data_IF_867406918433
#
_entry.id   IF_867406918433
#
_cell.length_a   1.000
_cell.length_b   1.000
_cell.length_c   1.000
_cell.angle_alpha   90.00
_cell.angle_beta   90.00
_cell.angle_gamma   90.00
#
_symmetry.space_group_name_H-M   'P 1'
#
loop_
_entity.id
_entity.type
_entity.pdbx_description
1 polymer ?
#
# COMPACT_ATOMS: atom_id res chain seq x y z
N UNK A 1 30.37 22.13 33.21
CA UNK A 1 28.94 22.71 32.77
C UNK A 1 28.79 22.14 31.03
N UNK A 2 29.70 22.46 30.05
CA UNK A 2 30.04 22.35 29.01
C UNK A 2 29.48 20.64 28.84
N UNK A 3 30.42 19.83 29.53
CA UNK A 3 30.30 18.48 29.34
C UNK A 3 28.68 17.94 29.42
N UNK A 4 27.99 18.21 30.56
CA UNK A 4 26.61 18.31 30.23
C UNK A 4 25.58 18.45 29.30
N UNK A 5 26.09 19.78 28.26
CA UNK A 5 25.39 20.54 27.71
C UNK A 5 25.63 19.76 26.14
N UNK A 6 26.88 18.95 26.14
CA UNK A 6 26.90 17.99 24.99
C UNK A 6 26.37 16.96 25.37
N UNK A 7 26.16 16.36 26.70
CA UNK A 7 25.58 14.84 26.83
C UNK A 7 23.41 15.13 26.32
N UNK A 8 23.33 16.82 26.52
CA UNK A 8 22.16 16.71 26.32
C UNK A 8 21.90 16.96 24.91
N UNK A 9 22.79 17.42 23.91
CA UNK A 9 22.56 17.77 22.60
C UNK A 9 22.91 16.04 22.08
N UNK A 10 23.57 14.99 22.51
CA UNK A 10 23.17 13.77 21.84
C UNK A 10 22.69 13.50 22.09
N UNK A 11 21.83 13.29 23.18
CA UNK A 11 20.21 12.68 23.42
C UNK A 11 19.35 13.51 22.73
N UNK A 12 19.17 14.56 22.83
CA UNK A 12 17.98 15.29 21.72
C UNK A 12 18.25 14.93 20.35
N UNK A 13 19.65 14.39 19.52
CA UNK A 13 19.54 13.79 18.14
C UNK A 13 18.84 12.77 17.80
N UNK A 14 18.70 11.89 18.64
CA UNK A 14 18.31 10.12 18.78
C UNK A 14 16.91 10.27 18.74
N UNK A 15 15.96 10.98 18.25
CA UNK A 15 14.50 11.73 18.35
C UNK A 15 14.01 10.95 17.21
N UNK A 16 14.83 11.13 15.67
CA UNK A 16 14.51 11.21 14.93
C UNK A 16 14.66 10.09 13.53
N UNK A 17 14.34 8.74 14.43
CA UNK A 17 14.17 7.43 13.41
C UNK A 17 13.02 7.43 12.54
N UNK A 18 12.89 7.77 11.47
CA UNK A 18 12.14 6.90 10.45
C UNK A 18 11.84 5.44 11.14
N UNK A 19 10.58 4.86 11.14
CA UNK A 19 10.25 3.28 11.40
C UNK A 19 9.52 2.85 10.28
N UNK A 20 9.72 2.80 8.70
CA UNK A 20 9.55 2.44 7.64
C UNK A 20 10.33 0.77 8.15
N UNK A 21 9.16 -0.01 7.68
CA UNK A 21 9.71 -1.95 8.09
C UNK A 21 10.03 -2.34 6.15
N UNK A 22 11.47 -2.61 5.97
CA UNK A 22 12.07 -2.81 4.62
C UNK A 22 11.77 -4.70 5.27
N UNK A 23 11.52 -5.63 4.67
CA UNK A 23 11.81 -7.29 4.68
C UNK A 23 12.74 -7.76 3.25
N UNK A 24 13.41 -7.74 3.36
CA UNK A 24 14.73 -8.22 2.17
C UNK A 24 14.29 -6.97 0.97
N UNK A 25 14.04 -5.82 1.59
CA UNK A 25 14.18 -4.09 0.83
C UNK A 25 15.32 -3.24 1.57
N UNK A 26 16.40 -2.89 0.94
CA UNK A 26 17.44 -1.43 1.41
C UNK A 26 16.23 -0.99 0.85
N UNK A 27 16.27 0.16 2.00
CA UNK A 27 15.72 1.80 1.38
C UNK A 27 14.22 1.74 1.17
N UNK A 28 13.16 0.94 1.89
CA UNK A 28 11.83 0.59 1.35
C UNK A 28 11.71 2.22 1.64
N UNK A 29 10.46 2.44 0.56
CA UNK A 29 9.32 3.49 0.17
C UNK A 29 9.05 4.30 1.36
N UNK A 30 9.83 5.72 1.16
CA UNK A 30 9.23 6.51 2.60
C UNK A 30 7.89 6.54 2.94
N UNK A 31 6.84 6.42 1.58
CA UNK A 31 5.49 6.46 2.12
C UNK A 31 5.10 5.32 1.99
N UNK A 32 6.04 3.85 2.78
CA UNK A 32 5.19 2.82 3.18
C UNK A 32 5.88 2.29 4.57
N UNK A 33 4.91 1.61 5.41
CA UNK A 33 5.18 1.03 6.38
C UNK A 33 5.57 -0.18 6.82
N UNK A 34 5.36 -0.85 5.22
CA UNK A 34 6.25 -2.19 5.02
C UNK A 34 5.90 -2.31 3.77
N UNK A 35 7.13 -2.86 3.33
CA UNK A 35 7.59 -3.13 1.80
C UNK A 35 8.48 -4.81 2.06
N UNK A 36 8.02 -5.33 1.02
CA UNK A 36 8.28 -6.49 0.78
C UNK A 36 9.27 -6.72 -0.37
N UNK A 37 10.46 -6.98 -0.78
CA UNK A 37 11.76 -6.75 -1.53
C UNK A 37 11.79 -7.98 -2.24
N UNK A 38 11.27 -9.24 -1.70
CA UNK A 38 11.85 -10.44 -2.75
C UNK A 38 10.83 -10.48 -3.71
N UNK A 39 12.20 -10.83 -5.09
CA UNK A 39 11.12 -11.28 -6.35
C UNK A 39 10.65 -12.61 -6.59
N UNK A 40 10.97 -13.21 -5.58
CA UNK A 40 9.83 -14.63 -5.94
C UNK A 40 9.34 -15.03 -4.46
N UNK A 41 8.86 -13.97 -3.46
CA UNK A 41 7.95 -14.50 -2.73
C UNK A 41 6.88 -13.70 -2.65
N UNK A 42 5.84 -13.80 -1.63
CA UNK A 42 4.61 -13.03 -1.49
C UNK A 42 4.12 -12.86 -0.13
N UNK A 43 2.82 -12.19 -0.06
CA UNK A 43 2.78 -12.20 1.57
C UNK A 43 1.35 -13.20 1.67
N UNK A 44 1.67 -14.50 2.42
CA UNK A 44 0.51 -15.00 2.69
C UNK A 44 -0.26 -14.35 4.04
N UNK A 45 -1.37 -13.92 3.12
CA UNK A 45 -2.78 -14.04 4.62
C UNK A 45 -3.33 -15.19 5.54
N UNK A 46 -3.21 -14.04 6.45
CA UNK A 46 -4.44 -15.37 7.20
C UNK A 46 -5.55 -16.08 6.67
N UNK A 47 -5.62 -17.45 6.57
CA UNK A 47 -6.06 -18.24 5.84
C UNK A 47 -7.08 -18.86 6.97
N UNK A 48 -8.49 -18.43 6.83
CA UNK A 48 -9.55 -19.02 7.76
C UNK A 48 -10.52 -19.56 7.17
N UNK A 49 -11.31 -20.57 8.04
CA UNK A 49 -12.32 -21.31 7.02
C UNK A 49 -13.45 -20.41 6.79
N UNK A 50 -13.79 -19.10 6.35
CA UNK A 50 -15.01 -18.31 6.58
C UNK A 50 -14.96 -17.07 7.16
N UNK A 51 -15.38 -16.04 6.37
CA UNK A 51 -15.29 -14.79 6.86
C UNK A 51 -16.28 -14.66 8.87
N UNK A 52 -16.93 -15.53 8.81
CA UNK A 52 -17.66 -15.93 11.13
C UNK A 52 -16.46 -16.07 11.57
N UNK A 53 -15.01 -16.47 11.54
CA UNK A 53 -13.80 -17.41 12.03
C UNK A 53 -13.19 -16.37 12.83
N UNK A 54 -13.54 -14.62 11.69
CA UNK A 54 -12.63 -13.65 12.31
C UNK A 54 -13.66 -12.59 12.90
N UNK A 55 -13.77 -12.79 14.73
CA UNK A 55 -14.51 -11.91 15.26
C UNK A 55 -13.99 -10.57 15.52
N UNK A 56 -15.14 -9.88 14.95
CA UNK A 56 -15.06 -8.21 15.81
C UNK A 56 -13.81 -7.81 14.78
N UNK A 57 -14.37 -7.73 13.21
CA UNK A 57 -13.18 -7.64 12.09
C UNK A 57 -13.17 -5.60 12.21
N UNK A 58 -12.14 -5.39 11.56
CA UNK A 58 -11.96 -3.86 11.16
C UNK A 58 -11.99 -3.16 9.94
N UNK A 59 -12.07 -2.33 9.69
CA UNK A 59 -12.18 -2.01 8.31
C UNK A 59 -10.43 -2.08 7.68
N UNK A 60 -10.34 -2.44 6.69
CA UNK A 60 -8.84 -2.64 6.06
C UNK A 60 -8.49 -4.10 6.79
N UNK A 61 -8.90 -4.85 7.30
CA UNK A 61 -8.06 -6.53 7.28
C UNK A 61 -8.60 -6.79 5.58
N UNK A 62 -7.64 -8.20 5.71
CA UNK A 62 -7.38 -8.87 4.31
C UNK A 62 -7.45 -10.75 5.25
N UNK A 63 -8.11 -11.06 4.03
CA UNK A 63 -8.39 -12.48 4.58
C UNK A 63 -8.12 -13.26 3.11
N UNK A 64 -7.59 -14.79 3.39
CA UNK A 64 -8.22 -15.84 2.13
C UNK A 64 -8.79 -16.67 3.15
N UNK A 65 -10.13 -16.79 2.58
CA UNK A 65 -11.34 -17.48 2.83
C UNK A 65 -11.13 -18.81 2.11
N UNK A 66 -11.27 -19.80 3.37
CA UNK A 66 -11.07 -21.32 2.33
C UNK A 66 -12.28 -22.06 2.16
N UNK A 67 -13.23 -21.64 2.34
CA UNK A 67 -14.64 -21.81 1.99
C UNK A 67 -14.92 -21.53 0.41
N UNK A 68 -14.23 -20.09 -0.12
CA UNK A 68 -14.82 -19.77 -1.01
C UNK A 68 -13.25 -19.63 -2.14
N UNK A 69 -11.89 -20.29 -1.79
CA UNK A 69 -10.69 -20.08 -2.07
C UNK A 69 -10.44 -19.04 -2.81
N UNK A 70 -10.72 -17.82 -1.76
CA UNK A 70 -9.84 -16.41 -2.53
C UNK A 70 -9.54 -15.48 -1.58
N UNK A 71 -9.60 -14.81 -1.80
CA UNK A 71 -9.41 -12.91 -0.90
C UNK A 71 -10.26 -12.39 -0.68
N UNK A 72 -10.85 -12.01 0.76
CA UNK A 72 -11.71 -10.96 0.85
C UNK A 72 -10.80 -9.87 1.78
N UNK A 73 -11.59 -8.71 1.38
CA UNK A 73 -11.21 -7.44 2.18
C UNK A 73 -12.58 -7.18 3.13
N UNK A 74 -12.12 -6.54 4.52
CA UNK A 74 -13.21 -6.31 5.47
C UNK A 74 -13.32 -4.33 4.79
N UNK A 75 -14.46 -4.23 4.90
CA UNK A 75 -14.57 -2.32 4.39
C UNK A 75 -15.80 -1.67 4.65
N UNK A 76 -15.97 -0.90 5.67
CA UNK A 76 -17.43 -0.08 5.42
C UNK A 76 -18.66 -1.34 6.52
N UNK A 77 -17.41 -1.78 7.61
CA UNK A 77 -18.26 -2.68 8.26
C UNK A 77 -18.66 -4.07 7.83
N UNK A 78 -18.17 -4.40 6.38
CA UNK A 78 -18.95 -6.04 5.93
C UNK A 78 -17.45 -6.40 5.46
N UNK A 79 -17.13 -7.95 4.93
CA UNK A 79 -16.37 -8.37 4.36
C UNK A 79 -16.83 -8.01 2.55
N UNK A 80 -15.57 -8.11 1.45
CA UNK A 80 -16.38 -7.69 0.32
C UNK A 80 -16.80 -9.40 -0.42
N UNK A 81 -17.06 -9.46 -1.10
CA UNK A 81 -17.00 -10.22 -2.45
C UNK A 81 -15.69 -11.13 -2.63
N UNK A 82 -15.09 -12.30 -3.02
CA UNK A 82 -14.24 -12.58 -3.70
C UNK A 82 -13.84 -11.26 -4.53
N UNK A 83 -12.23 -11.12 -4.12
CA UNK A 83 -11.31 -10.51 -4.99
C UNK A 83 -11.28 -10.54 -6.23
N UNK A 84 -11.38 -10.44 -7.60
CA UNK A 84 -11.24 -11.05 -8.88
C UNK A 84 -11.89 -11.98 -9.66
N UNK A 85 -12.85 -12.71 -8.48
CA UNK A 85 -13.89 -13.45 -8.98
C UNK A 85 -15.27 -12.98 -9.84
N UNK A 86 -15.29 -13.37 -11.13
CA UNK A 86 -15.92 -12.70 -12.24
C UNK A 86 -15.69 -11.61 -12.72
N UNK A 87 -14.67 -11.59 -12.66
CA UNK A 87 -13.79 -10.36 -14.00
C UNK A 87 -13.76 -11.18 -15.40
N UNK A 88 -14.58 -10.41 -15.95
CA UNK A 88 -14.83 -10.70 -17.42
C UNK A 88 -13.92 -9.86 -18.06
N UNK A 89 -13.04 -10.82 -19.14
CA UNK A 89 -11.85 -9.91 -19.74
C UNK A 89 -13.17 -9.04 -20.93
N UNK A 90 -13.39 -8.26 -21.04
CA UNK A 90 -13.76 -7.44 -22.11
C UNK A 90 -13.12 -6.98 -23.17
N UNK A 91 -12.77 -8.22 -24.41
CA UNK A 91 -11.53 -7.77 -25.42
C UNK A 91 -12.50 -6.28 -26.06
N UNK A 92 -12.22 -5.15 -26.13
CA UNK A 92 -12.67 -4.31 -26.88
C UNK A 92 -11.91 -4.15 -28.09
N UNK A 93 -12.41 -4.72 -29.31
CA UNK A 93 -11.54 -4.36 -30.76
C UNK A 93 -11.45 -2.81 -31.05
N UNK A 94 -11.82 -2.35 -30.36
CA UNK A 94 -12.58 -0.45 -30.42
C UNK A 94 -12.15 0.50 -29.55
N UNK A 95 -11.27 1.58 -29.78
CA UNK A 95 -10.88 2.60 -29.50
C UNK A 95 -12.33 3.48 -28.72
N UNK A 96 -12.48 3.87 -27.69
CA UNK A 96 -13.19 4.17 -27.02
C UNK A 96 -14.86 3.94 -27.27
N UNK A 97 -15.06 3.09 -25.32
CA UNK A 97 -16.08 3.92 -24.80
C UNK A 97 -15.78 2.96 -23.70
N UNK A 98 -15.48 3.69 -22.35
CA UNK A 98 -15.70 2.71 -20.86
C UNK A 98 -17.35 2.96 -20.81
N UNK A 99 -17.96 1.61 -21.78
CA UNK A 99 -19.07 1.25 -21.11
C UNK A 99 -19.52 0.84 -19.74
N UNK A 100 -20.32 1.47 -18.89
CA UNK A 100 -19.71 1.50 -17.26
C UNK A 100 -20.52 0.04 -17.06
N UNK A 101 -19.92 -0.95 -16.78
CA UNK A 101 -19.77 -2.24 -16.24
C UNK A 101 -19.30 -2.07 -14.66
N UNK A 102 -19.93 -1.20 -13.95
CA UNK A 102 -19.65 -0.38 -12.39
C UNK A 102 -19.46 -1.85 -11.44
N UNK A 103 -17.91 -2.08 -11.75
CA UNK A 103 -17.79 -3.11 -10.42
C UNK A 103 -18.64 -1.90 -9.53
N UNK A 104 -19.51 -2.62 -9.09
CA UNK A 104 -19.97 -1.67 -7.19
C UNK A 104 -19.13 -2.19 -6.20
N UNK A 105 -17.75 -1.80 -5.96
CA UNK A 105 -17.37 -1.94 -4.80
C UNK A 105 -18.25 -0.74 -3.92
N UNK A 106 -18.91 -0.87 -3.25
CA UNK A 106 -18.75 -0.48 -1.52
C UNK A 106 -18.21 0.81 -1.55
N UNK A 107 -17.59 1.36 -2.65
CA UNK A 107 -16.79 2.87 -1.91
C UNK A 107 -17.00 3.99 -3.33
N UNK A 108 -18.05 5.37 -1.94
CA UNK A 108 -18.20 6.22 -2.81
C UNK A 108 -16.99 7.47 -3.97
N UNK A 109 -16.94 7.38 -4.36
CA UNK A 109 -15.76 7.79 -5.46
C UNK A 109 -16.10 9.31 -5.64
N UNK A 110 -16.81 9.97 -5.06
CA UNK A 110 -17.44 11.16 -4.48
C UNK A 110 -16.44 12.05 -4.14
N UNK A 111 -15.58 11.72 -3.11
CA UNK A 111 -14.73 12.60 -2.09
C UNK A 111 -13.44 12.83 -3.04
N UNK A 112 -13.53 13.82 -3.84
CA UNK A 112 -11.88 14.55 -4.24
C UNK A 112 -11.81 15.11 -2.93
N UNK A 113 -10.87 14.50 -2.52
CA UNK A 113 -9.47 15.29 -1.51
C UNK A 113 -8.44 15.37 -3.12
N UNK A 114 -8.03 16.85 -2.72
CA UNK A 114 -6.72 17.15 -3.99
C UNK A 114 -5.50 16.58 -3.34
N UNK A 115 -5.08 15.27 -4.15
CA UNK A 115 -3.60 15.25 -3.76
C UNK A 115 -2.54 16.02 -3.37
N UNK A 116 -1.72 15.97 -2.45
CA UNK A 116 -1.18 17.21 -2.01
C UNK A 116 0.08 17.28 -3.24
N UNK A 117 0.80 18.74 -3.38
CA UNK A 117 1.96 18.52 -4.41
C UNK A 117 3.16 18.49 -3.79
N UNK A 118 3.29 17.58 -3.15
CA UNK A 118 4.70 17.61 -2.68
C UNK A 118 5.31 16.53 -2.94
N UNK A 119 4.57 14.90 -3.52
CA UNK A 119 5.07 13.89 -4.09
C UNK A 119 5.67 13.69 -5.38
N UNK A 120 5.38 15.31 -5.92
CA UNK A 120 5.88 15.80 -7.89
C UNK A 120 7.23 16.11 -7.51
N UNK A 121 7.51 16.76 -6.43
CA UNK A 121 8.45 17.48 -6.57
C UNK A 121 10.47 16.14 -6.43
N UNK A 122 10.05 15.46 -5.48
CA UNK A 122 10.93 14.20 -5.29
C UNK A 122 11.24 13.15 -6.91
N UNK A 123 10.11 12.95 -7.32
CA UNK A 123 10.56 12.04 -8.44
C UNK A 123 11.01 12.69 -9.88
N UNK A 124 10.82 14.12 -9.89
CA UNK A 124 11.93 14.94 -10.45
C UNK A 124 13.19 14.97 -10.58
N UNK A 125 13.19 15.49 -9.21
CA UNK A 125 14.78 15.54 -8.54
C UNK A 125 15.97 13.95 -8.97
N UNK A 126 15.33 12.77 -8.26
CA UNK A 126 15.53 11.46 -8.52
C UNK A 126 15.93 11.25 -10.52
N UNK A 127 14.99 11.81 -11.10
CA UNK A 127 15.23 11.91 -12.52
C UNK A 127 16.39 12.90 -13.17
N UNK A 128 16.95 13.77 -12.47
CA UNK A 128 17.78 14.51 -12.91
C UNK A 128 19.22 14.17 -12.24
N UNK A 129 19.59 13.48 -11.08
CA UNK A 129 20.28 12.58 -10.69
C UNK A 129 20.95 10.87 -11.21
N UNK A 130 19.80 10.68 -12.14
CA UNK A 130 19.75 9.45 -12.76
C UNK A 130 20.48 9.52 -14.10
N UNK A 131 20.05 10.81 -14.59
CA UNK A 131 20.16 11.54 -15.94
C UNK A 131 22.09 11.57 -16.09
N UNK A 132 22.34 12.27 -14.41
CA UNK A 132 24.15 12.88 -14.74
C UNK A 132 24.83 11.22 -14.49
N UNK A 133 24.37 10.52 -14.45
CA UNK A 133 25.23 9.15 -13.68
C UNK A 133 25.28 8.42 -15.07
N UNK A 134 24.48 8.64 -16.05
CA UNK A 134 24.42 7.98 -17.41
C UNK A 134 25.08 8.25 -18.65
N UNK A 135 25.32 10.10 -18.42
CA UNK A 135 26.23 10.46 -18.92
C UNK A 135 27.58 10.34 -18.71
N UNK A 136 28.07 9.55 -17.52
CA UNK A 136 29.65 9.21 -17.57
C UNK A 136 30.12 8.56 -17.48
#
# INVERSE_FOLDING_TARGET
MRKKILLQICICFSMFSLAQVGIKKDNPNPSTDLELGSNNKALILNRVQNTSAVPNPVNGMMIYDLSEECVKAYQSGKWSKCLGKNLKAQKTSDPQSLSKSSVNLPHDFNDRQPYHEQDITYTQEMRTLVKDEVLR
#
